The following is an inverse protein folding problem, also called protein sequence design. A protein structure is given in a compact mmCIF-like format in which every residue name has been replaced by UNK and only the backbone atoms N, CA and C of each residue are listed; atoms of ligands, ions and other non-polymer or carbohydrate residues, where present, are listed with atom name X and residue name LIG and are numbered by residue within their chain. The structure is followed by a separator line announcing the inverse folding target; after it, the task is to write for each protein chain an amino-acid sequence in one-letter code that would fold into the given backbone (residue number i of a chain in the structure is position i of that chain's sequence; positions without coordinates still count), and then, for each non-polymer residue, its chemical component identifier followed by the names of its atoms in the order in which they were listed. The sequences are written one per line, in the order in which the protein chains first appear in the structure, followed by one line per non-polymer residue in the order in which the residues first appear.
data_IF_438308591404
#
_entry.id   IF_438308591404
#
_cell.length_a   1.000
_cell.length_b   1.000
_cell.length_c   1.000
_cell.angle_alpha   90.00
_cell.angle_beta   90.00
_cell.angle_gamma   90.00
#
_symmetry.space_group_name_H-M   'P 1'
#
loop_
_entity.id
_entity.type
_entity.pdbx_description
1 polymer ?
#
# COMPACT_ATOMS: atom_id res chain seq x y z
N UNK A 1 -10.51 2.49 -13.97
CA UNK A 1 -10.48 1.71 -12.69
C UNK A 1 -9.16 1.74 -12.76
N UNK A 2 -8.64 2.47 -11.44
CA UNK A 2 -6.76 2.49 -11.62
C UNK A 2 -6.84 1.60 -10.07
N UNK A 3 -5.89 0.28 -10.53
CA UNK A 3 -5.96 -0.97 -9.41
C UNK A 3 -4.12 -1.37 -9.63
N UNK A 4 -3.94 -1.36 -8.71
CA UNK A 4 -2.19 -1.77 -8.61
C UNK A 4 -1.96 -2.98 -8.06
N UNK A 5 -1.97 -4.50 -8.39
CA UNK A 5 -1.68 -5.65 -7.27
C UNK A 5 -0.61 -5.82 -7.22
N UNK A 6 0.19 -6.20 -6.19
CA UNK A 6 1.36 -6.51 -5.27
C UNK A 6 1.04 -8.21 -4.77
N UNK A 7 0.71 -8.87 -5.33
CA UNK A 7 0.85 -10.53 -4.75
C UNK A 7 1.92 -11.62 -5.14
N UNK A 8 2.30 -12.21 -4.33
CA UNK A 8 3.21 -13.48 -4.42
C UNK A 8 3.81 -14.08 -4.89
N UNK A 9 4.62 -13.29 -6.26
CA UNK A 9 5.62 -13.77 -7.66
C UNK A 9 6.74 -12.92 -8.10
N UNK A 10 6.63 -11.59 -7.37
CA UNK A 10 7.30 -10.54 -7.78
C UNK A 10 8.38 -10.30 -6.62
N UNK A 11 8.54 -10.28 -5.53
CA UNK A 11 9.47 -9.79 -5.09
C UNK A 11 11.03 -10.42 -4.62
N UNK A 12 11.39 -11.45 -5.08
CA UNK A 12 12.47 -11.68 -5.80
C UNK A 12 13.36 -10.96 -6.60
N UNK A 13 12.48 -9.78 -6.84
CA UNK A 13 13.41 -8.45 -7.60
C UNK A 13 12.89 -6.88 -7.36
N UNK A 14 14.09 -6.80 -6.45
CA UNK A 14 13.82 -5.30 -6.22
C UNK A 14 12.91 -4.44 -6.82
N UNK A 15 11.41 -4.21 -6.11
CA UNK A 15 10.78 -3.34 -6.10
C UNK A 15 11.19 -2.25 -5.42
N UNK A 16 11.33 -1.02 -6.42
CA UNK A 16 12.25 0.30 -6.19
C UNK A 16 11.27 0.53 -4.90
N UNK A 17 11.90 0.66 -3.72
CA UNK A 17 11.29 0.59 -2.50
C UNK A 17 10.96 2.16 -1.75
N UNK A 18 11.34 2.99 -2.92
CA UNK A 18 11.31 4.47 -2.07
C UNK A 18 10.61 4.82 -3.87
N UNK A 19 9.52 6.12 -3.48
CA UNK A 19 9.06 7.08 -4.46
C UNK A 19 7.84 6.12 -5.54
N UNK A 20 8.21 4.89 -5.11
CA UNK A 20 7.27 4.25 -5.93
C UNK A 20 5.64 4.20 -6.50
N UNK A 21 4.83 4.28 -5.12
CA UNK A 21 3.36 4.15 -5.44
C UNK A 21 3.16 5.69 -5.34
N UNK A 22 3.92 6.78 -4.61
CA UNK A 22 3.83 8.49 -5.00
C UNK A 22 3.61 8.45 -5.74
N UNK A 23 3.90 8.19 -7.07
CA UNK A 23 3.26 8.28 -8.63
C UNK A 23 2.22 8.29 -8.92
N UNK A 24 1.16 7.26 -8.35
CA UNK A 24 0.15 6.84 -8.72
C UNK A 24 -1.25 7.89 -8.24
N UNK A 25 -1.25 9.46 -8.14
CA UNK A 25 -1.94 10.14 -7.33
C UNK A 25 -3.19 9.58 -7.56
N UNK A 26 -3.64 9.31 -8.59
CA UNK A 26 -4.92 9.00 -8.44
C UNK A 26 -5.36 7.06 -8.77
N UNK A 27 -4.77 6.71 -8.07
CA UNK A 27 -5.41 5.35 -7.47
C UNK A 27 -5.90 5.34 -6.39
N UNK A 28 -6.98 4.61 -6.65
CA UNK A 28 -8.29 4.26 -5.78
C UNK A 28 -8.33 2.69 -5.42
N UNK A 29 -7.56 1.92 -5.50
CA UNK A 29 -7.22 0.46 -5.23
C UNK A 29 -6.28 0.04 -5.34
N UNK A 30 -5.77 -0.51 -4.25
CA UNK A 30 -3.77 -0.79 -3.81
C UNK A 30 -4.32 -2.10 -3.03
N UNK A 31 -4.19 -2.95 -3.70
CA UNK A 31 -3.81 -4.85 -3.56
C UNK A 31 -2.12 -4.95 -2.87
N UNK A 32 -1.93 -5.34 -1.44
CA UNK A 32 -0.79 -5.80 -1.06
C UNK A 32 -0.78 -6.99 -0.48
N UNK A 33 -1.76 -7.65 -0.40
CA UNK A 33 -1.82 -8.69 0.46
C UNK A 33 -0.89 -9.81 -0.01
N UNK A 34 -0.23 -10.53 1.01
CA UNK A 34 0.65 -11.38 1.34
C UNK A 34 2.37 -11.37 0.72
N UNK A 35 2.66 -9.97 1.33
CA UNK A 35 4.03 -9.32 1.58
C UNK A 35 4.94 -8.85 2.46
N UNK A 36 4.26 -10.24 3.56
CA UNK A 36 4.91 -10.22 4.70
C UNK A 36 5.73 -8.71 5.04
N UNK A 37 4.81 -7.49 4.96
CA UNK A 37 4.62 -6.03 5.42
C UNK A 37 5.08 -6.04 6.52
N UNK A 38 5.70 -5.06 6.97
CA UNK A 38 5.11 -4.60 8.83
C UNK A 38 4.94 -3.18 8.92
N UNK A 39 4.56 -2.79 9.90
CA UNK A 39 4.33 -0.89 9.74
C UNK A 39 5.88 -0.13 9.62
N UNK A 40 6.77 -0.35 9.49
CA UNK A 40 8.10 0.25 9.35
C UNK A 40 8.16 0.22 7.92
N UNK A 41 7.57 -0.60 6.98
CA UNK A 41 8.04 -0.75 5.57
C UNK A 41 7.11 0.32 4.71
N UNK A 42 8.52 0.66 4.02
CA UNK A 42 8.25 2.01 2.70
C UNK A 42 6.92 2.07 1.80
N UNK A 43 6.67 0.93 1.61
CA UNK A 43 5.26 0.69 0.64
C UNK A 43 4.24 1.39 1.39
N UNK A 44 4.04 0.85 2.60
CA UNK A 44 3.27 1.35 3.80
C UNK A 44 3.08 2.81 3.54
N UNK A 45 4.17 3.62 4.19
CA UNK A 45 4.47 4.76 4.27
C UNK A 45 3.74 5.41 3.36
N UNK A 46 4.16 4.65 1.89
CA UNK A 46 3.85 5.37 0.59
C UNK A 46 2.41 5.59 0.63
N UNK A 47 1.45 4.37 0.52
CA UNK A 47 0.41 3.62 0.27
C UNK A 47 -0.12 4.99 1.16
N UNK A 48 0.03 5.42 2.43
CA UNK A 48 -0.55 6.58 3.24
C UNK A 48 -0.14 7.69 2.35
N UNK A 49 0.11 8.01 1.66
CA UNK A 49 0.47 9.09 0.47
C UNK A 49 -0.61 9.26 -0.17
N UNK A 50 -1.47 8.11 -0.60
CA UNK A 50 -2.25 8.36 -1.83
C UNK A 50 -4.16 8.78 -1.48
N UNK A 51 -3.89 9.87 -1.09
CA UNK A 51 -5.03 11.01 -0.58
C UNK A 51 -6.30 10.17 -1.56
N UNK A 52 -6.06 9.91 -2.89
CA UNK A 52 -7.41 9.16 -3.86
C UNK A 52 -7.94 7.91 -3.74
N UNK A 53 -7.43 6.91 -2.76
CA UNK A 53 -7.14 5.74 -2.65
C UNK A 53 -8.74 5.50 -1.92
N UNK A 54 -9.27 4.90 -2.19
CA UNK A 54 -10.70 4.12 -1.50
C UNK A 54 -10.55 2.75 -1.22
N UNK A 55 -9.48 1.70 -1.55
CA UNK A 55 -9.76 0.77 -0.64
C UNK A 55 -8.45 -0.04 -0.95
N UNK A 56 -7.86 -0.62 0.13
CA UNK A 56 -6.65 -1.12 0.47
C UNK A 56 -6.69 -2.54 0.67
N UNK A 57 -5.82 -3.16 0.25
CA UNK A 57 -5.95 -4.80 0.62
C UNK A 57 -4.56 -4.90 1.59
N UNK A 58 -4.68 -5.41 3.14
CA UNK A 58 -3.13 -5.62 3.18
C UNK A 58 -3.20 -7.21 3.98
N UNK A 59 -4.39 -7.70 3.73
CA UNK A 59 -4.46 -9.52 4.50
C UNK A 59 -3.00 -9.69 4.50
N UNK A 60 -2.90 -11.15 5.00
CA UNK A 60 -1.53 -11.98 5.11
C UNK A 60 -0.32 -10.80 5.25
N UNK A 61 -0.10 -9.62 5.63
CA UNK A 61 0.86 -9.39 6.07
C UNK A 61 1.42 -9.46 7.63
N UNK A 62 2.33 -9.17 7.78
CA UNK A 62 2.90 -8.76 9.29
C UNK A 62 3.00 -7.72 10.17
N UNK A 63 1.70 -7.24 10.01
CA UNK A 63 0.99 -6.14 10.51
C UNK A 63 0.72 -6.37 11.80
N UNK A 64 0.96 -5.55 12.60
CA UNK A 64 0.96 -5.64 14.24
C UNK A 64 0.14 -4.10 14.62
N UNK A 65 0.36 -3.29 13.57
CA UNK A 65 -0.22 -2.07 13.41
C UNK A 65 0.14 -1.27 12.13
N UNK A 66 -0.82 0.02 12.01
CA UNK A 66 -0.99 0.30 10.94
C UNK A 66 0.06 1.48 11.15
N UNK A 67 0.77 2.54 10.15
CA UNK A 67 1.40 3.25 10.15
C UNK A 67 1.03 3.93 10.09
N UNK A 68 1.19 5.28 10.72
CA UNK A 68 0.68 6.93 11.35
C UNK A 68 0.02 7.88 9.98
N UNK A 69 0.77 7.40 8.98
CA UNK A 69 0.46 8.24 7.58
C UNK A 69 -0.76 7.97 6.91
N UNK A 70 -1.37 6.85 7.45
CA UNK A 70 -2.66 6.20 7.05
C UNK A 70 -3.65 7.27 7.48
N UNK A 71 -3.72 7.81 8.37
CA UNK A 71 -4.40 9.15 8.99
C UNK A 71 -4.50 10.13 7.70
N UNK A 72 -3.94 10.21 6.67
CA UNK A 72 -4.12 10.96 5.85
C UNK A 72 -4.96 10.57 4.50
N UNK A 73 -5.47 8.81 4.62
CA UNK A 73 -6.08 8.37 3.52
C UNK A 73 -7.70 9.01 4.02
N UNK A 74 -7.86 9.98 3.48
CA UNK A 74 -9.24 10.76 3.54
C UNK A 74 -10.61 10.46 3.05
N UNK A 75 -10.03 9.09 1.85
CA UNK A 75 -11.14 8.71 1.26
C UNK A 75 -10.97 7.35 0.89
N UNK A 76 -10.64 6.62 2.10
CA UNK A 76 -10.69 4.91 2.34
C UNK A 76 -11.69 4.89 2.56
N UNK A 77 -12.54 3.72 2.42
CA UNK A 77 -13.63 3.24 2.40
C UNK A 77 -13.46 1.65 3.03
N UNK A 78 -12.78 1.12 2.52
CA UNK A 78 -12.12 -0.23 2.71
C UNK A 78 -10.58 -0.52 3.12
N UNK A 79 -10.39 -1.37 4.18
CA UNK A 79 -8.73 -1.47 4.29
C UNK A 79 -8.64 -3.09 4.86
#
# INVERSE_FOLDING_TARGET
MNKLLFSTLSLYYDIPKDGLLTKFKNLEYLNLENNDLDSSSPLLIEAGKLNSLKELILNKNSLEKLPEEFNNLTNLKTL
#
